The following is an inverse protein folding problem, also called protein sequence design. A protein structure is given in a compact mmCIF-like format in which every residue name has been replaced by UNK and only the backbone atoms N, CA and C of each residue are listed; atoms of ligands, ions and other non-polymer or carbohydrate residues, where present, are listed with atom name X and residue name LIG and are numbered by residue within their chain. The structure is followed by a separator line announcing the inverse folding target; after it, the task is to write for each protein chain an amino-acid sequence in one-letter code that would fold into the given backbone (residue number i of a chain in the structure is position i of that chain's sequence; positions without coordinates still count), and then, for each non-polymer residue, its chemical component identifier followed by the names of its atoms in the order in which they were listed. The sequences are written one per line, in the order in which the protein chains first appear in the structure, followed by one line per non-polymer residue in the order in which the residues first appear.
data_IF_388561254765
#
_entry.id   IF_388561254765
#
_cell.length_a   1.000
_cell.length_b   1.000
_cell.length_c   1.000
_cell.angle_alpha   90.00
_cell.angle_beta   90.00
_cell.angle_gamma   90.00
#
_symmetry.space_group_name_H-M   'P 1'
#
loop_
_entity.id
_entity.type
_entity.pdbx_description
1 polymer ?
#
# COMPACT_ATOMS: atom_id res chain seq x y z
N UNK A 1 9.65 -10.54 -12.57
CA UNK A 1 8.58 -9.88 -12.44
C UNK A 1 7.35 -9.16 -13.23
N UNK A 2 6.24 -9.73 -12.86
CA UNK A 2 5.50 -8.69 -13.83
C UNK A 2 5.62 -6.97 -13.71
N UNK A 3 5.53 -6.49 -15.26
CA UNK A 3 6.23 -5.03 -15.63
C UNK A 3 5.41 -4.08 -14.59
N UNK A 4 3.85 -4.55 -14.13
CA UNK A 4 2.81 -3.80 -13.94
C UNK A 4 2.82 -3.88 -12.53
N UNK A 5 3.77 -4.78 -11.76
CA UNK A 5 4.09 -5.17 -10.13
C UNK A 5 5.41 -4.03 -9.64
N UNK A 6 5.81 -3.39 -10.77
CA UNK A 6 7.54 -3.03 -10.67
C UNK A 6 6.75 -1.68 -10.60
N UNK A 7 5.94 -1.30 -11.18
CA UNK A 7 5.06 -0.01 -11.60
C UNK A 7 4.61 0.58 -10.21
N UNK A 8 3.56 -0.04 -9.80
CA UNK A 8 3.16 -0.33 -8.95
C UNK A 8 4.02 0.17 -7.53
N UNK A 9 4.91 -0.57 -7.18
CA UNK A 9 5.75 -0.10 -5.64
C UNK A 9 6.76 0.87 -6.24
N UNK A 10 7.01 1.12 -7.53
CA UNK A 10 7.21 2.65 -7.21
C UNK A 10 6.50 3.69 -7.29
N UNK A 11 4.72 3.97 -7.99
CA UNK A 11 4.52 4.08 -7.63
C UNK A 11 4.69 4.64 -6.05
N UNK A 12 3.59 3.53 -4.90
CA UNK A 12 3.83 3.18 -3.52
C UNK A 12 4.61 3.95 -2.91
N UNK A 13 5.99 4.07 -3.41
CA UNK A 13 7.23 4.04 -2.87
C UNK A 13 7.12 5.77 -2.61
N UNK A 14 6.84 6.11 -3.99
CA UNK A 14 6.77 7.59 -3.89
C UNK A 14 5.49 8.10 -3.18
N UNK A 15 4.31 8.02 -3.39
CA UNK A 15 3.38 8.56 -3.05
C UNK A 15 3.67 8.22 -1.08
N UNK A 16 4.46 7.18 -0.83
CA UNK A 16 4.54 7.12 0.86
C UNK A 16 5.86 7.98 0.86
N UNK A 17 6.28 8.91 -0.02
CA UNK A 17 7.91 9.93 0.59
C UNK A 17 6.54 11.06 0.79
N UNK A 18 6.12 11.36 -0.32
CA UNK A 18 5.20 12.57 -0.07
C UNK A 18 4.17 12.39 1.17
N UNK A 19 3.82 11.34 1.96
CA UNK A 19 2.48 11.04 2.45
C UNK A 19 3.17 11.49 4.19
N UNK A 20 2.15 12.71 4.92
CA UNK A 20 2.55 12.97 5.82
C UNK A 20 3.37 12.27 7.48
N UNK A 21 3.84 12.36 7.75
CA UNK A 21 4.36 11.72 9.32
C UNK A 21 2.87 10.90 10.03
N UNK A 22 2.61 10.15 10.91
CA UNK A 22 1.67 9.87 11.03
C UNK A 22 0.19 9.67 10.95
N UNK A 23 0.28 9.70 9.31
CA UNK A 23 -0.92 9.43 8.66
C UNK A 23 -1.54 8.09 8.22
N UNK A 24 -2.72 7.52 8.25
CA UNK A 24 -2.60 6.34 8.30
C UNK A 24 -3.64 6.32 6.72
N UNK A 25 -3.10 5.36 5.97
CA UNK A 25 -4.07 5.04 4.61
C UNK A 25 -3.81 3.54 4.22
N UNK A 26 -4.68 3.20 3.57
CA UNK A 26 -4.90 1.75 2.59
C UNK A 26 -4.56 1.83 1.41
N UNK A 27 -3.81 1.10 1.20
CA UNK A 27 -3.16 0.80 -0.29
C UNK A 27 -4.25 1.23 -1.56
N UNK A 28 -5.43 1.01 -2.07
CA UNK A 28 -6.45 2.04 -2.75
C UNK A 28 -6.06 3.44 -2.65
N UNK A 29 -6.02 4.00 -1.95
CA UNK A 29 -6.22 5.24 -1.37
C UNK A 29 -4.61 6.00 -1.78
N UNK A 30 -3.63 4.70 -1.14
CA UNK A 30 -2.33 5.29 -2.18
C UNK A 30 -2.16 5.46 -3.11
N UNK A 31 -2.47 4.47 -4.00
CA UNK A 31 -2.01 4.39 -5.16
C UNK A 31 -3.01 5.40 -5.90
N UNK A 32 -4.15 5.78 -5.53
CA UNK A 32 -5.12 6.40 -6.24
C UNK A 32 -6.57 5.34 -6.64
N UNK A 33 -7.71 5.94 -5.88
CA UNK A 33 -8.59 4.66 -5.85
C UNK A 33 -9.19 4.52 -7.71
N UNK A 34 -9.54 4.99 -8.18
CA UNK A 34 -9.38 5.29 -9.94
C UNK A 34 -8.69 4.23 -10.40
N UNK A 35 -7.62 4.71 -10.36
CA UNK A 35 -6.19 3.76 -10.72
C UNK A 35 -6.49 2.40 -10.84
N UNK A 36 -6.45 2.23 -9.31
CA UNK A 36 -6.39 0.83 -8.57
C UNK A 36 -7.66 -0.23 -8.89
N UNK A 37 -8.88 0.83 -9.11
CA UNK A 37 -10.19 -0.28 -9.56
C UNK A 37 -9.28 -1.19 -11.43
N UNK A 38 -8.96 -0.30 -12.14
CA UNK A 38 -8.60 -0.81 -13.37
C UNK A 38 -7.03 -1.39 -12.91
N UNK A 39 -6.58 -1.81 -12.39
CA UNK A 39 -5.60 -3.18 -12.39
C UNK A 39 -6.77 -4.34 -11.66
N UNK A 40 -6.32 -5.33 -12.93
CA UNK A 40 -6.97 -6.76 -12.88
C UNK A 40 -7.19 -7.01 -11.49
N UNK A 41 -7.95 -7.61 -10.70
CA UNK A 41 -8.27 -8.26 -9.71
C UNK A 41 -7.16 -9.18 -8.87
N UNK A 42 -6.45 -10.08 -9.95
CA UNK A 42 -5.04 -10.86 -9.27
C UNK A 42 -4.47 -10.61 -9.36
N UNK A 43 -3.94 -9.57 -10.03
CA UNK A 43 -2.77 -8.27 -9.31
C UNK A 43 -3.14 -7.44 -8.52
N UNK A 44 -3.70 -6.94 -8.02
CA UNK A 44 -4.31 -6.25 -7.11
C UNK A 44 -3.78 -7.03 -5.61
N UNK A 45 -4.35 -8.14 -5.62
CA UNK A 45 -4.67 -9.25 -4.30
C UNK A 45 -3.08 -9.55 -4.27
N UNK A 46 -2.08 -9.84 -5.49
CA UNK A 46 -0.84 -9.68 -5.24
C UNK A 46 -0.30 -9.03 -4.37
N UNK A 47 -0.22 -7.41 -5.37
CA UNK A 47 0.66 -6.75 -4.72
C UNK A 47 0.05 -6.12 -3.19
N UNK A 48 -0.74 -6.17 -3.21
CA UNK A 48 -1.67 -6.12 -1.30
C UNK A 48 -0.93 -7.10 -0.36
N UNK A 49 -0.62 -8.30 -0.74
CA UNK A 49 -0.58 -9.54 -0.08
C UNK A 49 1.21 -9.44 -0.17
N UNK A 50 1.90 -9.02 -1.21
CA UNK A 50 3.51 -8.68 -1.36
C UNK A 50 3.92 -7.76 0.02
N UNK A 51 2.94 -6.50 -0.51
CA UNK A 51 3.34 -4.93 0.32
C UNK A 51 3.26 -5.50 2.03
N UNK A 52 1.78 -5.80 2.25
CA UNK A 52 1.93 -6.33 3.81
C UNK A 52 2.97 -7.40 4.05
N UNK A 53 3.92 -8.71 3.44
CA UNK A 53 4.40 -9.45 3.57
C UNK A 53 6.11 -8.46 3.87
N UNK A 54 6.45 -7.10 2.88
CA UNK A 54 7.60 -6.49 2.96
C UNK A 54 7.43 -5.71 4.28
N UNK A 55 6.20 -5.31 4.33
CA UNK A 55 6.22 -4.12 5.69
C UNK A 55 6.21 -4.80 7.22
N UNK A 56 5.47 -6.29 7.10
CA UNK A 56 6.33 -7.06 8.51
C UNK A 56 7.30 -7.34 8.15
N UNK A 57 7.93 -7.54 7.31
CA UNK A 57 9.56 -7.87 7.15
C UNK A 57 10.62 -6.96 7.37
N UNK A 58 9.74 -5.56 7.47
CA UNK A 58 10.98 -4.42 7.81
C UNK A 58 11.28 -3.46 6.65
N UNK A 59 10.94 -3.99 5.27
CA UNK A 59 11.43 -3.05 4.63
C UNK A 59 10.56 -1.86 4.21
N UNK A 60 9.82 -1.48 4.88
CA UNK A 60 9.36 -0.36 5.32
C UNK A 60 9.20 0.24 6.41
N UNK A 61 10.37 0.52 6.45
CA UNK A 61 10.54 0.60 8.57
C UNK A 61 9.76 1.69 8.96
N UNK A 62 9.23 2.87 8.20
CA UNK A 62 8.54 4.13 8.76
C UNK A 62 6.48 3.63 8.39
N UNK A 63 6.20 2.04 8.28
CA UNK A 63 4.86 1.54 7.89
C UNK A 63 5.03 0.63 9.03
N UNK A 64 4.02 0.86 9.28
CA UNK A 64 2.96 0.06 10.26
C UNK A 64 1.51 -0.51 9.75
N UNK A 65 1.56 -1.97 9.81
CA UNK A 65 -0.05 -2.59 9.74
C UNK A 65 -0.75 -2.29 11.15
N UNK A 66 -1.90 -1.73 10.98
CA UNK A 66 -2.74 -1.53 11.31
C UNK A 66 -4.14 -2.69 12.16
N UNK A 67 -4.00 -2.89 13.45
CA UNK A 67 -4.83 -3.89 13.94
C UNK A 67 -6.54 -3.79 13.17
N UNK A 68 -6.92 -2.46 12.84
CA UNK A 68 -8.33 -1.86 12.60
C UNK A 68 -8.17 -1.91 10.87
N UNK A 69 -9.42 -2.06 10.40
CA UNK A 69 -9.51 -2.05 8.92
C UNK A 69 -9.84 0.06 8.54
N UNK A 70 -9.91 0.16 7.63
CA UNK A 70 -10.47 1.44 7.12
C UNK A 70 -11.92 1.29 6.77
N UNK A 71 -12.59 2.52 6.54
CA UNK A 71 -13.96 2.48 6.40
C UNK A 71 -14.41 1.62 5.51
N UNK A 72 -13.56 1.13 4.52
CA UNK A 72 -14.15 0.03 3.81
C UNK A 72 -13.60 -1.43 3.80
N UNK A 73 -13.61 -1.55 5.22
CA UNK A 73 -12.83 -3.08 5.37
C UNK A 73 -11.45 -3.65 4.65
N UNK A 74 -10.69 -2.31 3.97
CA UNK A 74 -9.48 -2.81 3.70
C UNK A 74 -8.50 -2.66 4.89
N UNK A 75 -6.96 -3.33 4.84
CA UNK A 75 -6.00 -3.31 5.51
C UNK A 75 -5.69 -1.53 5.49
N UNK A 76 -5.33 -1.11 6.41
CA UNK A 76 -4.65 -0.26 6.83
C UNK A 76 -3.46 0.29 7.87
N UNK A 77 -2.94 1.29 7.16
CA UNK A 77 -1.07 1.16 7.66
C UNK A 77 -1.41 2.43 8.07
N UNK A 78 -0.18 2.78 9.02
CA UNK A 78 0.36 3.94 9.65
C UNK A 78 1.97 4.31 8.98
N UNK A 79 1.78 5.77 8.48
CA UNK A 79 3.35 6.48 8.20
C UNK A 79 3.69 6.86 9.54
N UNK A 80 4.88 5.72 9.94
CA UNK A 80 5.41 6.54 11.87
C UNK A 80 6.56 7.16 11.09
N UNK A 81 7.09 8.20 11.89
CA UNK A 81 8.14 8.99 12.09
C UNK A 81 9.42 8.16 11.55
#
# INVERSE_FOLDING_TARGET
MKEVLRDFFQIIDKELDTLPDKSTFSLPELYGEEAWEKIYIGDRVMAGNRFRREVLQGHYPNVRLLPDKDHRQRTQYVKSN
#
